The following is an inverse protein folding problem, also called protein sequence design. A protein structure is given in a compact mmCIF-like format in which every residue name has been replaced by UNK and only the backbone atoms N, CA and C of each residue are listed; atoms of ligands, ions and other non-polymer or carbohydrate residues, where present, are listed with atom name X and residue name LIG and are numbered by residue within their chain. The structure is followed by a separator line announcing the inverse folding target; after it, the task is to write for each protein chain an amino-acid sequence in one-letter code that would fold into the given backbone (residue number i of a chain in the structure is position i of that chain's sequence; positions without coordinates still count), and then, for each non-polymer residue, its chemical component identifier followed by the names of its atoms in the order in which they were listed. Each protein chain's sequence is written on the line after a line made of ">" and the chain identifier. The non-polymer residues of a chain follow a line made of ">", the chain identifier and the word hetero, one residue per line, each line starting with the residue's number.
data_IF_979771043789
#
_entry.id   IF_979771043789
#
_cell.length_a   1.000
_cell.length_b   1.000
_cell.length_c   1.000
_cell.angle_alpha   90.00
_cell.angle_beta   90.00
_cell.angle_gamma   90.00
#
_symmetry.space_group_name_H-M   'P 1'
#
loop_
_entity.id
_entity.type
_entity.pdbx_description
1 polymer ?
#
# COMPACT_ATOMS: atom_id res chain seq x y z
N UNK A 1 -2.67 -7.49 -20.99
CA UNK A 1 -2.61 -8.12 -20.46
C UNK A 1 -2.28 -7.56 -18.59
N UNK A 2 -2.78 -8.32 -17.89
CA UNK A 2 -2.25 -7.81 -16.56
C UNK A 2 -1.71 -8.82 -15.97
N UNK A 3 -0.38 -8.27 -15.35
CA UNK A 3 0.54 -9.15 -14.80
C UNK A 3 -0.35 -10.37 -13.71
N UNK A 4 -1.22 -9.65 -12.49
CA UNK A 4 -1.88 -11.02 -11.88
C UNK A 4 -2.90 -11.65 -12.50
N UNK A 5 -2.76 -12.88 -12.40
CA UNK A 5 -4.05 -13.85 -12.71
C UNK A 5 -4.78 -14.33 -11.81
N UNK A 6 -4.95 -13.31 -10.47
CA UNK A 6 -6.44 -13.08 -9.13
C UNK A 6 -7.68 -12.40 -10.13
N UNK A 7 -8.51 -13.06 -8.97
CA UNK A 7 -10.20 -12.06 -9.43
C UNK A 7 -9.43 -10.70 -8.58
N UNK A 8 -10.11 -9.69 -9.26
CA UNK A 8 -10.54 -8.88 -9.18
C UNK A 8 -10.70 -8.20 -7.55
N UNK A 9 -11.65 -9.08 -7.15
CA UNK A 9 -12.33 -8.51 -6.00
C UNK A 9 -10.63 -9.14 -4.74
N UNK A 10 -10.06 -10.00 -4.99
CA UNK A 10 -8.73 -10.34 -3.95
C UNK A 10 -7.52 -9.59 -4.27
N UNK A 11 -7.68 -8.69 -5.57
CA UNK A 11 -6.44 -7.35 -5.64
C UNK A 11 -7.03 -6.15 -4.66
N UNK A 12 -8.40 -6.05 -4.67
CA UNK A 12 -9.01 -5.21 -3.93
C UNK A 12 -8.75 -5.60 -2.61
N UNK A 13 -8.86 -6.77 -1.97
CA UNK A 13 -8.77 -6.68 -0.46
C UNK A 13 -6.75 -6.72 -0.24
N UNK A 14 -5.80 -7.93 -1.57
CA UNK A 14 -4.93 -6.82 -1.14
C UNK A 14 -4.54 -5.58 -1.04
N UNK A 15 -4.61 -4.72 -1.79
CA UNK A 15 -4.72 -3.46 -2.30
C UNK A 15 -4.86 -2.81 -0.55
N UNK A 16 -6.35 -3.54 -0.14
CA UNK A 16 -6.93 -2.89 1.07
C UNK A 16 -5.53 -2.93 2.08
N UNK A 17 -5.06 -4.21 2.56
CA UNK A 17 -3.92 -4.74 3.10
C UNK A 17 -2.86 -3.76 3.24
N UNK A 18 -2.30 -3.75 1.72
CA UNK A 18 -1.10 -3.18 1.89
C UNK A 18 -1.53 -1.50 2.25
N UNK A 19 -2.75 -0.77 2.00
CA UNK A 19 -2.77 0.29 1.98
C UNK A 19 -3.12 0.61 3.20
N UNK A 20 -3.71 -0.03 4.58
CA UNK A 20 -3.51 -0.40 5.84
C UNK A 20 -2.28 -0.23 6.40
N UNK A 21 -1.35 -1.17 6.48
CA UNK A 21 0.04 -2.00 6.38
C UNK A 21 0.77 -0.31 6.25
N UNK A 22 0.99 -0.02 5.08
CA UNK A 22 1.71 1.17 4.73
C UNK A 22 1.41 2.17 5.37
N UNK A 23 0.30 2.50 5.62
CA UNK A 23 -0.03 3.18 6.78
C UNK A 23 0.33 3.39 8.02
N UNK A 24 0.03 2.19 8.52
CA UNK A 24 0.77 2.44 10.18
C UNK A 24 1.98 2.16 10.15
N UNK A 25 2.73 1.69 9.21
CA UNK A 25 4.14 1.84 8.77
C UNK A 25 4.85 3.24 9.06
N UNK A 26 3.99 3.94 7.67
CA UNK A 26 4.44 5.48 7.77
C UNK A 26 4.02 6.02 9.13
N UNK A 27 3.02 5.97 9.39
CA UNK A 27 2.86 6.52 11.26
C UNK A 27 4.12 6.41 11.86
N UNK A 28 4.23 5.09 12.56
CA UNK A 28 5.28 4.42 13.30
C UNK A 28 6.52 5.12 12.61
N UNK A 29 7.41 5.26 11.54
CA UNK A 29 8.39 5.40 11.25
C UNK A 29 8.46 7.43 11.65
N UNK A 30 7.23 8.21 11.41
CA UNK A 30 6.97 9.21 11.63
C UNK A 30 6.81 9.80 13.01
N UNK A 31 6.22 9.01 13.76
CA UNK A 31 6.32 9.16 15.26
C UNK A 31 8.00 8.63 15.96
N UNK A 32 8.41 7.78 15.72
CA UNK A 32 9.66 7.18 15.90
C UNK A 32 10.74 8.10 15.56
N UNK A 33 11.08 8.30 14.31
CA UNK A 33 12.02 8.91 13.91
C UNK A 33 12.12 10.45 14.31
N UNK A 34 10.74 11.20 14.11
CA UNK A 34 11.23 12.66 14.60
C UNK A 34 10.30 13.36 16.03
N UNK A 35 9.52 11.81 16.58
CA UNK A 35 8.73 12.24 17.34
C UNK A 35 9.79 11.47 18.75
N UNK A 36 11.09 10.66 18.59
CA UNK A 36 11.47 9.85 19.73
C UNK A 36 13.09 10.13 19.16
N UNK A 37 13.62 11.11 18.51
CA UNK A 37 14.53 11.15 18.03
C UNK A 37 16.09 11.30 18.66
N UNK A 38 15.22 11.94 20.20
CA UNK A 38 16.28 12.38 21.19
C UNK A 38 16.70 10.82 21.84
N UNK A 39 15.48 9.70 22.36
CA UNK A 39 15.93 8.34 22.66
C UNK A 39 16.23 7.49 21.90
N UNK A 40 16.50 7.61 20.95
CA UNK A 40 17.12 6.46 19.91
C UNK A 40 18.45 6.40 19.57
N UNK A 41 19.02 5.46 19.73
CA UNK A 41 20.43 5.30 19.02
C UNK A 41 20.48 5.72 17.63
N UNK A 42 21.76 5.77 17.46
CA UNK A 42 21.65 5.81 15.25
C UNK A 42 21.14 4.93 14.93
N UNK A 43 21.70 3.52 14.83
CA UNK A 43 20.87 2.71 14.43
C UNK A 43 19.33 1.96 14.33
N UNK A 44 19.02 2.29 15.74
CA UNK A 44 17.50 2.71 15.68
C UNK A 44 16.83 4.12 14.86
N UNK A 45 17.42 5.29 15.13
CA UNK A 45 17.35 5.87 14.35
C UNK A 45 16.84 6.17 12.54
N UNK A 46 18.32 5.37 12.20
CA UNK A 46 18.09 4.95 10.76
C UNK A 46 17.37 3.77 10.39
N UNK A 47 16.81 3.14 11.15
CA UNK A 47 15.63 2.17 10.77
C UNK A 47 14.30 3.02 10.53
N UNK A 48 14.24 3.80 11.44
CA UNK A 48 13.10 4.55 11.85
C UNK A 48 12.93 5.63 10.63
N UNK A 49 13.77 5.99 10.21
CA UNK A 49 13.41 6.71 8.97
C UNK A 49 13.50 5.68 7.93
N UNK A 50 13.76 4.76 7.70
CA UNK A 50 13.58 3.33 6.62
C UNK A 50 12.18 3.27 6.78
N UNK A 51 11.58 3.24 8.01
CA UNK A 51 9.79 3.22 8.05
C UNK A 51 9.34 3.95 7.32
N UNK A 52 9.91 5.51 6.92
CA UNK A 52 9.04 6.75 5.96
C UNK A 52 9.44 6.07 5.06
N UNK A 53 10.40 5.79 4.23
CA UNK A 53 10.36 5.60 3.09
C UNK A 53 9.72 4.19 2.69
N UNK A 54 9.80 3.42 3.53
CA UNK A 54 8.81 1.71 3.11
C UNK A 54 7.46 2.38 3.28
N UNK A 55 6.90 2.84 4.09
CA UNK A 55 5.67 3.17 4.74
C UNK A 55 4.77 3.95 3.11
N UNK A 56 5.44 4.91 2.46
CA UNK A 56 4.80 5.64 1.49
C UNK A 56 5.25 4.74 -0.15
N UNK A 57 5.89 3.95 -0.21
CA UNK A 57 6.57 2.96 -1.38
C UNK A 57 5.32 1.94 -1.11
N UNK A 58 4.81 1.38 -0.23
CA UNK A 58 3.94 0.25 0.36
C UNK A 58 2.64 0.53 -0.18
N UNK A 59 2.26 2.19 0.29
CA UNK A 59 0.62 2.67 0.06
C UNK A 59 1.02 2.87 -1.32
N UNK A 60 2.02 3.29 -2.11
CA UNK A 60 1.76 3.66 -4.04
C UNK A 60 1.64 2.01 -4.52
N UNK A 61 2.17 1.07 -3.97
CA UNK A 61 2.32 -0.08 -4.53
C UNK A 61 0.45 -0.80 -3.84
N UNK A 62 -0.26 -0.65 -2.82
CA UNK A 62 -1.20 -0.74 -3.01
C UNK A 62 -2.20 0.28 -3.49
N UNK A 63 -2.06 1.42 -3.78
CA UNK A 63 -3.21 2.17 -4.74
C UNK A 63 -3.06 1.96 -5.93
N UNK A 64 -1.96 1.45 -7.14
CA UNK A 64 -1.64 0.98 -7.97
C UNK A 64 -2.47 -0.26 -7.88
N UNK A 65 -2.49 -1.00 -7.45
CA UNK A 65 -3.39 -2.18 -6.99
C UNK A 65 -4.52 -2.30 -7.30
N UNK A 66 -5.51 -1.47 -6.15
CA UNK A 66 -6.63 -0.97 -6.10
C UNK A 66 -6.62 -0.04 -7.72
N UNK A 67 -6.37 0.62 -8.19
CA UNK A 67 -6.64 0.81 -9.67
C UNK A 67 -6.78 -0.20 -10.77
N UNK A 68 -6.06 -0.94 -10.33
CA UNK A 68 -6.02 -2.03 -11.44
C UNK A 68 -7.34 -3.03 -11.49
N UNK A 69 -7.55 -3.00 -10.06
CA UNK A 69 -8.71 -4.38 -9.90
C UNK A 69 -9.57 -3.07 -9.68
N UNK A 70 -10.15 -1.71 -10.11
CA UNK A 70 -11.25 -1.15 -10.22
C UNK A 70 -11.42 -0.63 -11.48
N UNK A 71 -10.32 -0.86 -12.95
CA UNK A 71 -10.66 -1.14 -14.06
C UNK A 71 -11.40 -2.40 -14.47
N UNK A 72 -10.62 -3.62 -13.68
CA UNK A 72 -10.97 -5.29 -14.08
C UNK A 72 -12.63 -4.81 -14.17
N UNK A 73 -13.08 -4.55 -12.80
CA UNK A 73 -14.34 -4.62 -12.70
C UNK A 73 -15.13 -4.07 -13.30
N UNK A 74 -14.65 -2.31 -14.03
CA UNK A 74 -15.22 -2.06 -14.71
C UNK A 74 -15.17 -2.42 -16.10
N UNK A 75 -14.62 -3.01 -16.84
CA UNK A 75 -14.54 -4.12 -17.83
C UNK A 75 -15.40 -5.05 -17.55
N UNK A 76 -15.27 -5.71 -16.79
CA UNK A 76 -16.69 -6.90 -16.58
C UNK A 76 -17.62 -6.38 -16.38
N UNK A 77 -17.99 -5.37 -15.88
CA UNK A 77 -19.55 -4.86 -15.56
C UNK A 77 -19.97 -4.65 -17.01
N UNK A 78 -19.11 -3.72 -17.97
CA UNK A 78 -19.37 -3.48 -19.18
C UNK A 78 -19.84 -4.28 -20.30
N UNK A 79 -19.01 -5.45 -20.18
CA UNK A 79 -19.15 -7.13 -21.03
C UNK A 79 -20.07 -7.29 -20.35
N UNK A 80 -20.78 -7.42 -19.23
CA UNK A 80 -22.28 -8.01 -19.19
C UNK A 80 -23.35 -7.15 -19.73
N UNK A 81 -22.95 -5.94 -19.86
CA UNK A 81 -24.06 -4.90 -20.02
C UNK A 81 -24.46 -5.16 -21.72
N UNK A 82 -23.42 -5.35 -21.95
CA UNK A 82 -22.92 -6.06 -23.73
C UNK A 82 -23.61 -7.17 -24.69
N UNK A 83 -24.04 -8.05 -23.37
CA UNK A 83 -24.49 -9.47 -23.43
C UNK A 83 -26.01 -9.58 -23.18
#
# INVERSE_FOLDING_TARGET
>A
MYPLNLPPAHILHLSSQLLWSGLFLLLLGLLAAYGMERYLNVPTLVLAHSLTLLGPSILKIGYVLRLIAQERLKEEACSHALA
#
